data_IF_707335203192
#
_entry.id   IF_707335203192
#
_cell.length_a   1.000
_cell.length_b   1.000
_cell.length_c   1.000
_cell.angle_alpha   90.00
_cell.angle_beta   90.00
_cell.angle_gamma   90.00
#
_symmetry.space_group_name_H-M   'P 1'
#
loop_
_entity.id
_entity.type
_entity.pdbx_description
1 polymer ?
#
# COMPACT_ATOMS: atom_id res chain seq x y z
N UNK A 1 17.23 -5.11 16.02
CA UNK A 1 16.49 -5.33 15.34
C UNK A 1 16.49 -4.16 14.24
N UNK A 2 16.57 -4.26 13.00
CA UNK A 2 16.89 -3.44 11.90
C UNK A 2 16.53 -1.89 11.82
N UNK A 3 15.59 -1.51 12.47
CA UNK A 3 14.78 -0.29 12.21
C UNK A 3 14.34 0.09 13.25
N UNK A 4 14.77 2.01 14.43
CA UNK A 4 14.49 2.36 15.33
C UNK A 4 12.77 2.59 15.46
N UNK A 5 12.29 2.23 16.39
CA UNK A 5 11.11 2.67 16.69
C UNK A 5 10.29 4.41 15.99
N UNK A 6 11.00 5.25 16.08
CA UNK A 6 10.40 6.57 15.36
C UNK A 6 10.98 6.04 13.92
N UNK A 7 11.75 5.68 13.47
CA UNK A 7 11.66 5.61 11.93
C UNK A 7 10.70 4.11 11.56
N UNK A 8 10.27 3.38 12.37
CA UNK A 8 9.54 2.26 11.89
C UNK A 8 8.14 3.06 11.79
N UNK A 9 7.43 3.82 12.57
CA UNK A 9 6.66 5.00 12.72
C UNK A 9 6.47 5.14 11.28
N UNK A 10 7.81 5.94 10.49
CA UNK A 10 7.58 6.99 9.17
C UNK A 10 6.95 5.65 8.10
N UNK A 11 7.10 4.37 8.42
CA UNK A 11 6.75 3.56 6.94
C UNK A 11 4.94 3.56 7.20
N UNK A 12 4.53 4.18 8.13
CA UNK A 12 3.13 4.36 8.06
C UNK A 12 1.98 5.28 8.06
N UNK A 13 3.17 6.71 7.68
CA UNK A 13 2.20 7.54 7.48
C UNK A 13 2.94 8.27 6.41
N UNK A 14 2.04 9.06 5.60
CA UNK A 14 2.11 9.61 4.31
C UNK A 14 3.73 10.56 4.67
N UNK A 15 4.44 10.45 3.52
CA UNK A 15 5.64 11.16 3.77
C UNK A 15 5.42 12.09 2.65
N UNK A 16 4.79 11.73 1.14
CA UNK A 16 4.21 12.50 0.36
C UNK A 16 4.07 14.49 0.46
N UNK A 17 5.30 15.12 0.12
CA UNK A 17 4.98 16.78 -0.06
C UNK A 17 3.05 16.78 -0.39
N UNK A 18 2.79 18.02 0.10
CA UNK A 18 1.41 18.14 0.19
C UNK A 18 1.25 19.01 -1.31
N UNK A 19 2.58 19.38 -1.46
CA UNK A 19 2.62 20.36 -3.40
C UNK A 19 1.97 18.88 -4.11
N UNK A 20 1.92 17.94 -4.10
CA UNK A 20 2.15 16.61 -4.90
C UNK A 20 0.21 16.45 -4.67
N UNK A 21 -0.26 16.47 -3.92
CA UNK A 21 -1.93 16.30 -3.49
C UNK A 21 -2.13 14.76 -3.97
N UNK A 22 -3.16 14.54 -4.82
CA UNK A 22 -4.09 13.48 -4.36
C UNK A 22 -3.16 12.57 -5.62
N UNK A 23 -2.82 13.63 -6.64
CA UNK A 23 -2.49 12.57 -7.76
C UNK A 23 -1.26 12.91 -8.07
N UNK A 24 -0.26 12.87 -7.04
CA UNK A 24 1.05 13.14 -7.58
C UNK A 24 1.53 11.70 -7.74
N UNK A 25 1.20 10.44 -7.41
CA UNK A 25 1.66 9.22 -7.84
C UNK A 25 1.12 8.86 -9.14
N UNK A 26 -0.44 9.31 -9.26
CA UNK A 26 -0.78 8.96 -10.82
C UNK A 26 0.14 9.13 -11.87
N UNK A 27 1.07 9.72 -12.54
CA UNK A 27 1.91 9.73 -13.07
C UNK A 27 2.73 9.08 -14.19
N UNK A 28 3.43 8.52 -12.38
CA UNK A 28 4.25 6.78 -12.54
C UNK A 28 3.37 5.41 -12.19
N UNK A 29 2.20 5.95 -11.68
CA UNK A 29 1.79 4.43 -10.97
C UNK A 29 0.07 4.47 -11.45
N UNK A 30 -0.22 4.90 -12.80
CA UNK A 30 -1.83 5.32 -12.59
C UNK A 30 -2.61 5.80 -12.03
N UNK A 31 -4.16 5.76 -12.87
CA UNK A 31 -4.81 6.17 -12.16
C UNK A 31 -5.35 5.79 -10.93
N UNK A 32 -5.24 4.64 -10.43
CA UNK A 32 -5.46 3.50 -9.14
C UNK A 32 -4.54 4.20 -7.89
N UNK A 33 -3.88 4.73 -8.27
CA UNK A 33 -2.89 5.81 -7.17
C UNK A 33 -3.75 6.92 -6.82
N UNK A 34 -4.67 7.42 -6.98
CA UNK A 34 -5.86 7.98 -6.43
C UNK A 34 -6.84 7.59 -5.99
N UNK A 35 -6.95 8.57 -4.47
CA UNK A 35 -6.30 8.48 -3.11
C UNK A 35 -5.04 7.74 -3.14
N UNK A 36 -3.60 8.30 -2.73
CA UNK A 36 -2.90 7.22 -2.53
C UNK A 36 -1.67 8.03 -1.89
N UNK A 37 -1.20 7.61 -0.61
CA UNK A 37 0.36 7.87 -0.31
C UNK A 37 1.18 7.26 -0.12
N UNK A 38 2.47 7.59 0.22
CA UNK A 38 3.64 6.92 -0.10
C UNK A 38 4.51 7.42 1.76
N UNK A 39 4.75 6.21 2.10
CA UNK A 39 5.25 6.20 3.72
C UNK A 39 7.02 5.75 3.23
N UNK A 40 7.84 5.61 4.18
CA UNK A 40 9.03 5.20 3.84
C UNK A 40 9.23 3.68 3.42
N UNK A 41 9.13 3.25 1.98
CA UNK A 41 9.06 2.67 1.55
C UNK A 41 7.94 1.59 0.93
N UNK A 42 6.54 2.34 1.49
CA UNK A 42 5.50 1.54 1.84
C UNK A 42 4.48 2.58 1.01
N UNK A 43 3.31 1.63 -0.12
CA UNK A 43 2.54 2.26 -0.49
C UNK A 43 1.13 2.57 0.52
N UNK A 44 0.41 3.62 0.12
CA UNK A 44 -0.58 3.94 1.40
C UNK A 44 -2.15 3.85 0.54
N UNK A 45 -2.88 2.65 0.69
CA UNK A 45 -4.08 2.93 0.18
C UNK A 45 -4.90 3.08 0.89
N UNK A 46 -5.81 3.91 0.59
CA UNK A 46 -7.03 4.48 1.07
C UNK A 46 -8.31 4.16 0.97
N UNK A 47 -9.68 4.09 2.25
CA UNK A 47 -10.65 3.32 2.31
C UNK A 47 -11.45 4.44 0.82
N UNK A 48 -12.44 3.59 0.46
CA UNK A 48 -13.50 4.71 -0.59
C UNK A 48 -13.70 5.83 0.54
N UNK A 49 -13.48 6.97 -0.07
CA UNK A 49 -13.97 8.43 0.35
C UNK A 49 -13.44 8.77 1.35
N UNK A 50 -12.26 8.32 1.97
CA UNK A 50 -11.06 8.58 2.82
C UNK A 50 -10.01 9.44 2.05
N UNK A 51 -9.82 9.80 3.03
CA UNK A 51 -8.38 11.35 2.99
C UNK A 51 -7.03 10.66 3.71
N UNK A 52 -6.25 10.75 2.21
CA UNK A 52 -4.90 10.52 2.55
C UNK A 52 -3.82 11.06 3.48
N UNK A 53 -4.64 12.28 4.33
CA UNK A 53 -4.31 13.46 5.38
C UNK A 53 -4.91 12.94 6.45
N UNK A 54 -5.58 11.91 6.77
CA UNK A 54 -6.25 11.17 8.01
C UNK A 54 -5.58 9.66 8.40
N UNK A 55 -4.74 9.57 8.52
CA UNK A 55 -4.62 7.69 8.91
C UNK A 55 -5.57 6.82 9.25
N UNK A 56 -6.59 7.45 10.33
CA UNK A 56 -7.68 6.73 10.31
C UNK A 56 -8.39 5.96 9.44
N UNK A 57 -8.20 6.66 8.00
CA UNK A 57 -9.06 6.45 6.92
C UNK A 57 -7.93 5.56 6.01
N UNK A 58 -6.42 5.26 6.31
CA UNK A 58 -5.74 3.91 5.84
C UNK A 58 -6.47 2.67 5.65
N UNK A 59 -6.21 2.20 4.54
CA UNK A 59 -6.79 0.79 4.26
C UNK A 59 -5.73 -0.31 4.92
N UNK A 60 -4.76 -0.46 3.52
CA UNK A 60 -3.67 -1.32 3.98
C UNK A 60 -2.15 -0.67 3.34
N UNK A 61 -1.42 -0.74 3.86
CA UNK A 61 -0.09 -0.60 3.46
C UNK A 61 0.59 -1.54 2.34
N UNK A 62 1.23 -1.28 1.26
CA UNK A 62 1.70 -2.41 -0.04
C UNK A 62 2.74 -1.96 -0.83
N UNK A 63 3.38 -2.89 -1.38
CA UNK A 63 4.52 -2.75 -2.65
C UNK A 63 4.12 -3.63 -3.57
N UNK A 64 4.23 -3.71 -4.91
CA UNK A 64 4.36 -4.18 -5.92
C UNK A 64 5.70 -4.20 -6.70
N UNK A 65 6.17 -5.95 -7.20
CA UNK A 65 7.33 -5.81 -7.64
C UNK A 65 7.12 -6.53 -9.56
N UNK A 66 7.86 -6.32 -9.72
CA UNK A 66 8.06 -6.92 -12.08
C UNK A 66 7.48 -7.99 -12.13
N UNK A 67 8.12 -8.99 -11.05
CA UNK A 67 8.11 -10.53 -11.51
C UNK A 67 6.42 -10.73 -10.79
N UNK A 68 5.82 -9.55 -10.72
CA UNK A 68 4.12 -9.87 -10.22
C UNK A 68 3.95 -10.58 -8.94
N UNK A 69 5.24 -9.88 -8.00
CA UNK A 69 5.43 -10.22 -6.59
C UNK A 69 4.60 -8.85 -5.98
N UNK A 70 4.20 -9.67 -4.70
CA UNK A 70 3.83 -8.22 -4.15
C UNK A 70 3.90 -8.39 -2.53
N UNK A 71 3.20 -7.49 -1.39
CA UNK A 71 3.14 -7.71 -0.53
C UNK A 71 2.38 -6.63 0.81
N UNK A 72 1.74 -6.77 1.18
CA UNK A 72 0.81 -6.27 2.13
C UNK A 72 0.81 -6.00 3.76
N UNK A 73 0.37 -5.23 3.97
CA UNK A 73 0.07 -5.01 6.21
C UNK A 73 -1.01 -4.48 5.86
N UNK A 74 -2.46 -5.26 5.82
CA UNK A 74 -3.74 -4.93 6.85
C UNK A 74 -4.07 -4.60 7.86
N UNK A 75 -3.07 -3.93 8.82
CA UNK A 75 -2.89 -3.68 10.57
C UNK A 75 -4.32 -3.76 10.95
N UNK A 76 -5.52 -2.93 10.11
CA UNK A 76 -6.68 -3.10 11.13
C UNK A 76 -7.54 -4.58 11.18
N UNK A 77 -6.84 -5.19 10.21
CA UNK A 77 -7.21 -6.47 10.11
C UNK A 77 -6.57 -7.59 10.73
N UNK A 78 -4.89 -7.22 11.30
CA UNK A 78 -3.94 -8.01 11.77
C UNK A 78 -3.61 -8.90 10.09
N UNK A 79 -3.76 -8.69 8.92
CA UNK A 79 -3.67 -9.66 7.76
C UNK A 79 -1.86 -9.30 7.26
N UNK A 80 -1.33 -9.80 7.19
CA UNK A 80 0.05 -9.68 6.78
C UNK A 80 0.08 -10.56 5.24
N UNK A 81 0.98 -10.02 4.43
CA UNK A 81 0.85 -11.47 3.24
C UNK A 81 2.20 -10.89 2.30
N UNK A 82 2.30 -11.72 1.84
CA UNK A 82 3.56 -12.03 0.92
C UNK A 82 2.99 -12.68 -0.51
N UNK A 83 2.87 -12.10 -1.64
CA UNK A 83 2.97 -13.04 -2.39
C UNK A 83 4.35 -13.25 -3.75
N UNK A 84 4.70 -14.52 -3.86
CA UNK A 84 6.05 -14.56 -4.83
C UNK A 84 5.89 -15.30 -5.88
N UNK A 85 5.65 -14.57 -7.04
CA UNK A 85 5.50 -15.25 -8.15
C UNK A 85 7.06 -14.77 -9.19
N UNK A 86 7.01 -15.69 -10.68
CA UNK A 86 8.22 -15.38 -11.27
C UNK A 86 7.28 -15.27 -13.00
N UNK A 87 6.82 -14.82 -12.61
CA UNK A 87 5.54 -14.29 -13.81
C UNK A 87 6.14 -12.67 -14.48
N UNK A 88 6.45 -13.39 -15.87
CA UNK A 88 6.94 -12.36 -16.76
C UNK A 88 6.60 -12.19 -18.11
N UNK A 89 6.31 -11.33 -18.56
CA UNK A 89 5.93 -9.14 -18.28
C UNK A 89 5.19 -9.25 -17.17
N UNK A 90 5.05 -8.41 -16.45
CA UNK A 90 4.24 -8.02 -15.57
C UNK A 90 3.27 -7.67 -15.48
N UNK A 91 1.77 -7.95 -15.29
CA UNK A 91 0.25 -8.09 -15.30
C UNK A 91 -0.09 -6.81 -13.92
N UNK A 92 -0.94 -6.36 -14.54
CA UNK A 92 -1.77 -5.42 -13.16
C UNK A 92 -1.45 -6.07 -12.10
N UNK A 93 -1.41 -4.95 -11.09
CA UNK A 93 -1.26 -4.96 -9.92
C UNK A 93 -1.97 -6.00 -9.17
N UNK A 94 -1.64 -7.38 -8.46
CA UNK A 94 -2.39 -8.46 -7.35
C UNK A 94 -3.05 -7.89 -6.44
N UNK A 95 -2.11 -7.53 -6.02
CA UNK A 95 -1.86 -6.62 -4.07
C UNK A 95 -3.80 -6.53 -3.91
N UNK A 96 -4.30 -5.49 -4.60
CA UNK A 96 -5.80 -5.10 -4.14
C UNK A 96 -6.68 -6.98 -3.98
N UNK A 97 -6.75 -7.55 -5.06
CA UNK A 97 -7.55 -8.87 -4.87
C UNK A 97 -6.87 -9.60 -4.05
N UNK A 98 -5.69 -9.59 -3.91
CA UNK A 98 -5.02 -10.38 -2.28
C UNK A 98 -5.46 -10.54 -1.36
N UNK A 99 -5.30 -8.98 -1.01
CA UNK A 99 -6.20 -8.37 0.19
C UNK A 99 -7.31 -8.52 0.79
N UNK A 100 -8.14 -8.30 -0.43
CA UNK A 100 -9.63 -8.86 -0.47
C UNK A 100 -10.06 -10.38 -0.15
N UNK A 101 -9.40 -10.99 -0.77
CA UNK A 101 -9.22 -12.61 -0.26
C UNK A 101 -8.70 -12.63 0.95
N UNK A 102 -7.46 -12.17 0.85
CA UNK A 102 -7.02 -12.47 2.40
C UNK A 102 -8.03 -12.46 4.06
N UNK A 103 -8.41 -11.07 3.48
CA UNK A 103 -10.08 -10.54 4.89
C UNK A 103 -10.77 -11.81 4.71
N UNK A 104 -10.90 -11.99 3.69
CA UNK A 104 -12.51 -13.27 3.26
C UNK A 104 -11.56 -14.76 3.69
N UNK A 105 -10.99 -14.50 4.33
CA UNK A 105 -10.25 -16.09 4.49
C UNK A 105 -9.77 -16.05 6.46
N UNK A 106 -9.98 -15.00 6.86
CA UNK A 106 -9.28 -14.56 8.27
C UNK A 106 -10.75 -14.85 9.33
N UNK A 107 -10.34 -15.79 10.46
CA UNK A 107 -11.39 -16.27 11.23
C UNK A 107 -11.95 -15.41 12.13
#
# INVERSE_FOLDING_TARGET
LFITPGLGQKMFINQLPEVLGDEGLTYNFGPTAKPAGFGYGLGIRVKPGGDIKDPLTYDYYHWAGAANTGFWLDRNNSIYGVFMTQHIPTQYNQVPELVKISRGLAP
#
